data_IF_570612284358
#
_entry.id   IF_570612284358
#
_cell.length_a   1.000
_cell.length_b   1.000
_cell.length_c   1.000
_cell.angle_alpha   90.00
_cell.angle_beta   90.00
_cell.angle_gamma   90.00
#
_symmetry.space_group_name_H-M   'P 1'
#
loop_
_entity.id
_entity.type
_entity.pdbx_description
1 polymer ?
#
# COMPACT_ATOMS: atom_id res chain seq x y z
N UNK A 1 23.30 -14.23 -9.40
CA UNK A 1 22.47 -14.19 -8.50
C UNK A 1 22.54 -12.34 -8.67
N UNK A 2 21.84 -11.93 -9.25
CA UNK A 2 21.78 -10.30 -9.54
C UNK A 2 20.34 -9.84 -8.66
N UNK A 3 20.56 -9.51 -7.59
CA UNK A 3 19.18 -8.71 -6.63
C UNK A 3 19.16 -7.63 -7.31
N UNK A 4 18.38 -7.29 -8.44
CA UNK A 4 17.67 -6.34 -9.02
C UNK A 4 16.88 -5.93 -8.24
N UNK A 5 17.08 -5.37 -6.96
CA UNK A 5 16.10 -4.65 -6.40
C UNK A 5 15.85 -3.23 -6.77
N UNK A 6 15.96 -2.83 -7.84
CA UNK A 6 14.91 -1.37 -8.16
C UNK A 6 14.57 -1.01 -6.84
N UNK A 7 14.50 -0.45 -6.31
CA UNK A 7 13.82 0.89 -5.55
C UNK A 7 13.16 1.69 -6.22
N UNK A 8 11.92 2.01 -6.59
CA UNK A 8 11.36 2.57 -7.45
C UNK A 8 12.21 4.48 -6.95
N UNK A 9 12.85 4.30 -7.59
CA UNK A 9 13.54 6.25 -7.33
C UNK A 9 12.80 6.85 -7.66
N UNK A 10 11.30 7.36 -6.56
CA UNK A 10 10.37 8.38 -6.46
C UNK A 10 10.70 9.00 -5.60
N UNK A 11 11.70 9.90 -5.50
CA UNK A 11 11.86 10.82 -4.56
C UNK A 11 10.91 12.09 -4.44
N UNK A 12 9.98 12.38 -5.62
CA UNK A 12 9.06 13.14 -6.11
C UNK A 12 7.94 13.52 -4.73
N UNK A 13 7.66 12.22 -4.26
CA UNK A 13 6.50 12.60 -3.15
C UNK A 13 7.47 12.33 -1.52
N UNK A 14 8.12 12.40 -1.47
CA UNK A 14 9.06 11.85 -0.34
C UNK A 14 8.78 13.45 1.08
N UNK A 15 8.17 13.09 1.88
CA UNK A 15 7.45 13.43 2.99
C UNK A 15 8.98 15.13 3.32
N UNK A 16 8.26 16.58 3.15
CA UNK A 16 9.34 17.66 3.34
C UNK A 16 10.13 17.61 4.96
N UNK A 17 9.04 16.45 5.65
CA UNK A 17 9.87 16.44 6.89
C UNK A 17 9.70 14.85 7.63
N UNK A 18 10.64 14.35 7.30
CA UNK A 18 10.91 13.05 7.92
C UNK A 18 11.12 12.70 9.32
N UNK A 19 11.08 13.33 10.11
CA UNK A 19 11.84 13.16 11.67
C UNK A 19 11.08 12.26 12.08
N UNK A 20 9.60 11.91 11.76
CA UNK A 20 8.95 10.53 12.50
C UNK A 20 9.72 9.31 12.22
N UNK A 21 10.06 9.66 10.38
CA UNK A 21 10.54 8.35 9.66
C UNK A 21 11.84 8.03 10.24
N UNK A 22 12.63 9.03 10.65
CA UNK A 22 13.92 8.92 11.28
C UNK A 22 14.04 8.45 12.39
N UNK A 23 13.13 8.95 13.27
CA UNK A 23 12.76 8.40 14.51
C UNK A 23 12.27 6.79 14.69
N UNK A 24 11.00 6.20 13.81
CA UNK A 24 10.97 5.00 13.86
C UNK A 24 12.27 3.97 13.05
N UNK A 25 13.03 4.46 12.26
CA UNK A 25 13.96 3.66 11.51
C UNK A 25 14.93 3.64 12.97
N UNK A 26 15.30 4.43 13.26
CA UNK A 26 16.37 4.76 14.68
C UNK A 26 16.35 3.62 15.64
N UNK A 27 14.60 3.47 15.95
CA UNK A 27 14.24 2.70 17.45
C UNK A 27 13.84 1.35 16.62
N UNK A 28 13.53 0.85 15.35
CA UNK A 28 13.63 -0.13 14.98
C UNK A 28 14.87 -1.11 14.85
N UNK A 29 15.89 -0.02 13.81
CA UNK A 29 17.28 -0.43 13.40
C UNK A 29 17.00 -1.49 12.28
N UNK A 30 15.83 -1.75 11.89
CA UNK A 30 15.50 -2.39 11.06
C UNK A 30 15.45 -2.55 9.26
N UNK A 31 14.61 -0.97 9.30
CA UNK A 31 15.07 -0.67 8.00
C UNK A 31 15.03 0.94 8.05
N UNK A 32 15.49 1.55 6.74
CA UNK A 32 15.27 3.02 6.28
C UNK A 32 14.23 3.53 6.43
N UNK A 33 14.38 5.13 6.86
CA UNK A 33 13.63 6.01 6.33
C UNK A 33 12.73 5.30 5.27
N UNK A 34 13.12 5.10 4.17
CA UNK A 34 12.82 5.31 2.58
C UNK A 34 11.73 3.59 2.45
N UNK A 35 12.43 2.93 3.10
CA UNK A 35 11.95 1.80 3.14
C UNK A 35 10.36 1.44 3.57
N UNK A 36 10.75 2.06 5.04
CA UNK A 36 9.06 2.76 5.87
C UNK A 36 8.40 3.31 5.16
N UNK A 37 8.52 4.46 4.40
CA UNK A 37 7.85 5.40 3.48
C UNK A 37 7.18 4.90 2.69
N UNK A 38 7.79 3.72 1.20
CA UNK A 38 7.24 3.08 0.35
C UNK A 38 6.56 1.71 0.71
N UNK A 39 7.19 1.27 2.01
CA UNK A 39 5.96 0.27 2.51
C UNK A 39 4.50 0.96 2.77
N UNK A 40 4.64 1.78 3.32
CA UNK A 40 3.33 2.55 3.99
C UNK A 40 2.65 3.02 2.74
N UNK A 41 2.92 3.76 1.62
CA UNK A 41 2.37 3.96 0.53
C UNK A 41 1.77 2.86 -0.42
N UNK A 42 2.32 1.57 0.13
CA UNK A 42 1.62 0.72 -0.80
C UNK A 42 0.37 0.26 0.00
N UNK A 43 0.36 0.09 1.11
CA UNK A 43 -0.30 -0.95 1.92
C UNK A 43 -1.80 0.24 1.69
N UNK A 44 -1.55 2.21 1.84
CA UNK A 44 -2.46 2.56 1.17
C UNK A 44 -3.04 2.38 -0.07
N UNK A 45 -2.43 2.07 -1.43
CA UNK A 45 -2.48 2.04 -2.76
C UNK A 45 -3.90 -0.06 -2.40
N UNK A 46 -3.10 -0.34 -1.48
CA UNK A 46 -3.62 -1.89 -1.34
C UNK A 46 -5.28 -1.49 -0.87
N UNK A 47 -5.44 -0.81 0.13
CA UNK A 47 -6.75 -0.66 0.87
C UNK A 47 -7.35 0.03 -0.18
N UNK A 48 -6.66 1.20 -0.67
CA UNK A 48 -8.28 1.84 -1.80
C UNK A 48 -8.48 0.59 -2.83
N UNK A 49 -7.47 -0.01 -3.54
CA UNK A 49 -7.59 -0.77 -4.52
C UNK A 49 -8.74 -2.09 -3.80
N UNK A 50 -8.61 -2.25 -2.55
CA UNK A 50 -9.75 -3.34 -2.28
C UNK A 50 -10.78 -2.89 -1.81
N UNK A 51 -11.24 -1.58 -1.42
CA UNK A 51 -12.69 -0.54 -1.47
C UNK A 51 -13.31 -0.46 -2.79
N UNK A 52 -12.31 -0.26 -3.77
CA UNK A 52 -12.84 0.29 -5.32
C UNK A 52 -13.29 -1.79 -5.25
N UNK A 53 -12.65 -2.15 -5.39
CA UNK A 53 -13.31 -3.56 -5.35
C UNK A 53 -14.17 -4.11 -4.53
N UNK A 54 -14.49 -4.08 -3.35
CA UNK A 54 -15.64 -4.06 -2.73
C UNK A 54 -16.98 -3.12 -3.32
N UNK A 55 -16.45 -2.04 -3.87
CA UNK A 55 -18.03 -0.87 -4.79
C UNK A 55 -18.19 -1.36 -5.61
N UNK A 56 -17.44 -2.09 -6.75
CA UNK A 56 -17.36 -2.70 -8.17
C UNK A 56 -17.88 -4.34 -7.90
N UNK A 57 -18.05 -5.01 -6.47
CA UNK A 57 -18.83 -5.90 -6.73
C UNK A 57 -20.35 -5.78 -6.76
N UNK A 58 -20.92 -5.91 -8.18
CA UNK A 58 -22.11 -5.73 -7.92
C UNK A 58 -22.77 -6.43 -7.06
N UNK A 59 -24.33 -6.03 -6.28
CA UNK A 59 -24.84 -6.62 -5.39
C UNK A 59 -25.58 -7.85 -6.38
N UNK A 60 -25.04 -8.75 -5.24
CA UNK A 60 -25.63 -10.27 -5.47
C UNK A 60 -27.00 -10.00 -5.44
N UNK A 61 -27.91 -9.73 -6.56
CA UNK A 61 -29.02 -10.03 -6.19
C UNK A 61 -29.69 -11.20 -6.09
N UNK A 62 -30.09 -11.47 -4.79
CA UNK A 62 -30.70 -13.07 -4.63
C UNK A 62 -32.23 -13.73 -5.25
N UNK A 63 -32.26 -12.37 -5.62
CA UNK A 63 -33.82 -12.86 -6.85
C UNK A 63 -33.72 -13.36 -8.24
N UNK A 64 -32.92 -14.77 -7.79
CA UNK A 64 -33.84 -15.45 -9.45
C UNK A 64 -34.44 -16.36 -9.18
N UNK A 65 -36.27 -16.24 -8.91
CA UNK A 65 -36.61 -17.44 -8.64
C UNK A 65 -36.86 -18.70 -9.58
N UNK A 66 -35.58 -19.46 -9.80
CA UNK A 66 -36.02 -20.62 -10.77
C UNK A 66 -37.75 -21.26 -10.32
N UNK A 67 -38.44 -20.60 -11.04
CA UNK A 67 -39.67 -21.76 -10.92
C UNK A 67 -39.30 -22.71 -12.23
N UNK A 68 -39.32 -23.41 -12.14
CA UNK A 68 -39.86 -25.03 -13.32
C UNK A 68 -40.31 -26.18 -13.04
#
# INVERSE_FOLDING_TARGET
MQTDSSLPSSDANRPTDDHLLEELAALTGLFSPEVLWHTEEKLDELTEQEELAKKAKPALNPDIPTSL
#
